data_IF_563110066682
#
_entry.id   IF_563110066682
#
_cell.length_a   1.000
_cell.length_b   1.000
_cell.length_c   1.000
_cell.angle_alpha   90.00
_cell.angle_beta   90.00
_cell.angle_gamma   90.00
#
_symmetry.space_group_name_H-M   'P 1'
#
loop_
_entity.id
_entity.type
_entity.pdbx_description
1 polymer ?
#
# COMPACT_ATOMS: atom_id res chain seq x y z
N UNK A 1 -6.74 -26.40 0.17
CA UNK A 1 -6.56 -24.84 0.00
C UNK A 1 -8.18 -24.46 -0.86
N UNK A 2 -8.89 -23.24 0.19
CA UNK A 2 -9.79 -22.98 -0.43
C UNK A 2 -9.50 -21.39 -1.63
N UNK A 3 -10.05 -21.63 -2.56
CA UNK A 3 -9.87 -20.29 -3.52
C UNK A 3 -9.95 -19.07 -3.08
N UNK A 4 -8.86 -18.87 -3.13
CA UNK A 4 -9.02 -17.07 -2.54
C UNK A 4 -9.43 -16.00 -3.49
N UNK A 5 -9.24 -16.73 -5.00
CA UNK A 5 -9.34 -15.85 -6.33
C UNK A 5 -10.36 -14.77 -6.51
N UNK A 6 -11.69 -15.16 -6.11
CA UNK A 6 -12.77 -14.28 -5.60
C UNK A 6 -12.22 -12.73 -5.19
N UNK A 7 -11.42 -13.02 -3.94
CA UNK A 7 -11.33 -12.02 -2.67
C UNK A 7 -10.54 -10.96 -3.73
N UNK A 8 -9.08 -12.12 -4.17
CA UNK A 8 -8.50 -11.38 -5.08
C UNK A 8 -8.93 -10.46 -6.58
N UNK A 9 -9.97 -10.65 -7.07
CA UNK A 9 -10.79 -10.10 -8.05
C UNK A 9 -11.56 -8.96 -7.41
N UNK A 10 -11.86 -8.72 -6.19
CA UNK A 10 -12.99 -7.78 -5.39
C UNK A 10 -11.90 -6.85 -5.17
N UNK A 11 -10.66 -7.33 -4.89
CA UNK A 11 -9.12 -6.02 -5.07
C UNK A 11 -8.47 -5.59 -5.95
N UNK A 12 -9.20 -6.04 -7.49
CA UNK A 12 -9.26 -5.50 -8.40
C UNK A 12 -7.47 -6.83 -8.87
N UNK A 13 -6.80 -7.27 -8.32
CA UNK A 13 -5.80 -7.79 -8.94
C UNK A 13 -6.23 -8.56 -10.05
N UNK A 14 -5.14 -8.50 -10.62
CA UNK A 14 -5.31 -9.73 -12.59
C UNK A 14 -4.37 -11.13 -12.07
N UNK A 15 -4.78 -12.06 -11.88
CA UNK A 15 -4.02 -13.65 -11.69
C UNK A 15 -3.31 -13.72 -12.89
N UNK A 16 -2.26 -13.46 -13.23
CA UNK A 16 -2.10 -14.09 -14.60
C UNK A 16 -1.72 -15.67 -14.82
N UNK A 17 -1.02 -15.89 -13.53
CA UNK A 17 -0.40 -17.90 -13.35
C UNK A 17 -1.05 -18.38 -12.59
N UNK A 18 -1.91 -19.25 -11.93
CA UNK A 18 -2.02 -19.89 -10.88
C UNK A 18 -1.12 -21.51 -11.07
N UNK A 19 -0.31 -21.85 -10.39
CA UNK A 19 0.27 -23.34 -9.90
C UNK A 19 -0.27 -23.94 -8.76
N UNK A 20 -0.77 -24.73 -8.74
CA UNK A 20 -0.56 -26.31 -8.20
C UNK A 20 0.69 -26.56 -7.84
N UNK A 21 1.52 -26.86 -6.73
CA UNK A 21 2.48 -27.11 -6.32
C UNK A 21 2.31 -28.08 -4.91
N UNK A 22 2.03 -29.62 -5.13
CA UNK A 22 1.39 -30.44 -4.15
C UNK A 22 0.52 -29.65 -3.43
N UNK A 23 0.72 -29.73 -2.29
CA UNK A 23 -0.15 -28.63 -1.01
C UNK A 23 -0.28 -27.40 -1.26
N UNK A 24 0.33 -26.66 -1.49
CA UNK A 24 0.30 -25.07 -2.17
C UNK A 24 -0.15 -25.00 -3.11
N UNK A 25 -0.46 -23.90 -3.20
CA UNK A 25 -0.94 -23.12 -4.43
C UNK A 25 -0.21 -22.16 -5.02
N UNK A 26 0.18 -21.47 -5.29
CA UNK A 26 1.48 -20.11 -6.35
C UNK A 26 0.56 -19.96 -7.09
N UNK A 27 0.24 -18.35 -6.96
CA UNK A 27 -0.80 -17.41 -7.56
C UNK A 27 0.22 -15.88 -7.73
N UNK A 28 0.42 -15.45 -9.22
CA UNK A 28 1.06 -14.80 -9.40
C UNK A 28 0.60 -13.81 -10.79
N UNK A 29 0.74 -12.25 -10.32
CA UNK A 29 0.06 -11.75 -11.14
C UNK A 29 0.22 -10.42 -10.48
N UNK A 30 -0.76 -9.20 -11.19
CA UNK A 30 -0.59 -7.62 -10.75
C UNK A 30 -2.15 -7.19 -9.53
N UNK A 31 -1.48 -6.58 -8.93
CA UNK A 31 -2.65 -5.63 -7.95
C UNK A 31 -2.12 -4.52 -8.00
N UNK A 32 -3.33 -3.22 -7.84
CA UNK A 32 -3.22 -2.00 -7.66
C UNK A 32 -2.24 -1.79 -6.60
N UNK A 33 -1.48 -0.64 -6.30
CA UNK A 33 -0.33 -0.66 -4.88
C UNK A 33 -1.24 -0.34 -3.85
N UNK A 34 -2.43 0.36 -4.69
CA UNK A 34 -3.23 1.20 -3.18
C UNK A 34 -4.07 0.05 -2.72
N UNK A 35 -4.31 -1.37 -3.20
CA UNK A 35 -5.11 -2.36 -2.38
C UNK A 35 -4.04 -3.47 -2.01
N UNK A 36 -2.60 -3.32 -1.68
CA UNK A 36 -1.66 -4.10 -1.34
C UNK A 36 -1.48 -4.39 0.41
N UNK A 37 -1.88 -3.23 1.01
CA UNK A 37 -1.99 -2.94 2.23
C UNK A 37 -3.24 -3.63 2.84
N UNK A 38 -4.55 -3.68 1.65
CA UNK A 38 -5.54 -4.18 2.16
C UNK A 38 -5.59 -5.84 2.20
N UNK A 39 -4.85 -5.95 1.41
CA UNK A 39 -4.44 -7.94 0.89
C UNK A 39 -3.68 -8.21 2.05
N UNK A 40 -2.73 -7.46 2.33
CA UNK A 40 -1.74 -8.21 3.38
C UNK A 40 -2.43 -8.07 4.83
N UNK A 41 -3.66 -7.50 4.97
CA UNK A 41 -4.45 -7.55 6.36
C UNK A 41 -5.38 -9.07 6.34
N UNK A 42 -5.79 -8.81 5.03
CA UNK A 42 -6.53 -10.08 4.76
C UNK A 42 -6.18 -11.14 4.46
N UNK A 43 -4.79 -11.06 4.10
CA UNK A 43 -4.37 -12.73 3.85
C UNK A 43 -4.30 -13.67 4.90
N UNK A 44 -4.10 -13.50 6.16
CA UNK A 44 -3.83 -14.66 7.55
C UNK A 44 -5.25 -14.86 7.21
N UNK A 45 -6.38 -14.57 7.31
CA UNK A 45 -7.92 -15.04 7.55
C UNK A 45 -7.74 -15.73 6.03
N UNK A 46 -7.47 -15.52 4.67
CA UNK A 46 -7.80 -16.22 3.61
C UNK A 46 -7.32 -17.42 3.36
N UNK A 47 -6.22 -17.54 4.27
CA UNK A 47 -5.11 -18.38 4.12
C UNK A 47 -4.92 -19.12 5.67
N UNK A 48 -6.19 -19.00 6.63
CA UNK A 48 -5.96 -19.68 7.69
C UNK A 48 -4.41 -19.03 8.21
N UNK A 49 -3.57 -18.70 8.18
CA UNK A 49 -2.22 -17.63 8.40
C UNK A 49 -1.03 -18.54 7.57
N UNK A 50 -1.27 -19.47 6.96
CA UNK A 50 -0.48 -20.32 6.01
C UNK A 50 0.27 -19.66 4.73
N UNK A 51 -0.65 -18.40 4.08
CA UNK A 51 -0.34 -17.32 2.79
C UNK A 51 1.21 -16.90 3.24
N UNK A 52 1.90 -16.39 1.52
CA UNK A 52 2.52 -15.78 2.14
C UNK A 52 2.41 -14.81 0.71
N UNK A 53 2.69 -13.79 0.92
CA UNK A 53 2.57 -12.68 0.01
C UNK A 53 3.74 -12.18 -0.19
N UNK A 54 4.72 -11.96 -1.71
CA UNK A 54 5.32 -11.15 -2.53
C UNK A 54 5.25 -9.69 -3.34
N UNK A 55 5.56 -8.85 -3.06
CA UNK A 55 5.53 -7.51 -4.03
C UNK A 55 6.47 -7.03 -4.55
N UNK A 56 6.06 -6.72 -5.56
CA UNK A 56 7.44 -5.82 -6.26
C UNK A 56 6.55 -4.59 -6.93
N UNK A 57 7.76 -3.50 -7.07
CA UNK A 57 6.41 -2.57 -7.78
C UNK A 57 6.78 -2.87 -9.33
N UNK A 58 5.86 -2.70 -10.27
CA UNK A 58 6.22 -3.03 -11.62
C UNK A 58 5.52 -1.58 -12.23
N UNK A 59 4.19 -1.26 -12.13
CA UNK A 59 4.54 0.53 -13.10
C UNK A 59 3.46 1.31 -12.97
N UNK A 60 3.29 2.56 -13.21
CA UNK A 60 2.34 3.30 -13.00
C UNK A 60 0.94 2.77 -13.81
N UNK A 61 -0.33 3.22 -13.47
CA UNK A 61 -1.10 3.08 -14.31
C UNK A 61 -2.49 4.20 -14.17
N UNK A 62 -2.98 4.60 -15.05
CA UNK A 62 -3.66 5.68 -14.77
C UNK A 62 -5.10 5.55 -13.28
N UNK A 63 -5.24 6.25 -12.02
CA UNK A 63 -5.34 6.16 -11.42
C UNK A 63 -7.45 6.00 -11.45
N UNK A 64 -8.26 5.21 -11.05
CA UNK A 64 -9.59 5.20 -11.56
C UNK A 64 -10.45 5.54 -10.36
N UNK A 65 -11.24 5.97 -10.65
CA UNK A 65 -11.86 6.88 -9.42
C UNK A 65 -11.78 8.00 -8.89
N UNK A 66 -12.57 8.11 -7.46
CA UNK A 66 -11.69 9.74 -6.78
C UNK A 66 -10.51 9.63 -6.25
N UNK A 67 -9.39 10.53 -6.74
CA UNK A 67 -7.76 10.81 -6.32
C UNK A 67 -7.83 10.89 -4.74
N UNK A 68 -7.47 9.92 -4.72
CA UNK A 68 -7.28 10.26 -2.97
C UNK A 68 -6.36 11.56 -2.48
N UNK A 69 -7.34 12.53 -2.17
CA UNK A 69 -6.47 13.82 -1.73
C UNK A 69 -5.86 13.30 -0.03
N UNK A 70 -5.10 13.46 0.38
CA UNK A 70 -4.11 13.26 1.79
C UNK A 70 -4.10 15.04 1.93
N UNK A 71 -4.68 15.76 3.01
CA UNK A 71 -4.32 17.01 3.62
C UNK A 71 -2.56 16.40 3.78
N UNK A 72 -2.01 18.02 3.18
CA UNK A 72 -0.81 18.25 3.90
C UNK A 72 -0.19 17.98 5.52
N UNK A 73 0.08 16.97 5.94
CA UNK A 73 1.02 16.53 6.90
C UNK A 73 1.84 17.78 7.13
N UNK A 74 3.09 18.26 6.17
CA UNK A 74 3.84 19.44 6.77
C UNK A 74 3.62 21.06 6.02
N UNK A 75 4.51 21.71 6.38
CA UNK A 75 4.15 22.96 5.68
C UNK A 75 4.09 22.98 4.54
N UNK A 76 3.74 23.50 3.85
CA UNK A 76 3.24 23.76 2.37
C UNK A 76 5.41 24.68 1.92
N UNK A 77 5.69 23.57 1.30
CA UNK A 77 7.22 24.33 0.52
C UNK A 77 6.86 25.05 -0.52
N UNK A 78 5.52 25.10 -1.31
CA UNK A 78 5.54 25.62 -2.53
C UNK A 78 5.05 27.49 -1.84
N UNK A 79 5.01 27.48 -0.37
CA UNK A 79 4.82 28.93 0.40
C UNK A 79 6.14 28.91 0.73
N UNK A 80 7.03 29.74 0.02
CA UNK A 80 8.50 29.19 0.39
C UNK A 80 8.95 30.49 1.58
N UNK A 81 7.87 31.37 1.95
CA UNK A 81 7.98 32.78 3.02
C UNK A 81 7.48 31.80 4.06
N UNK A 82 6.65 30.98 4.61
CA UNK A 82 5.63 30.14 5.40
C UNK A 82 6.61 29.24 5.79
N UNK A 83 6.90 28.79 5.21
CA UNK A 83 8.25 27.21 5.16
C UNK A 83 8.95 28.11 5.75
N UNK A 84 9.87 28.57 5.67
CA UNK A 84 10.85 29.27 5.37
C UNK A 84 10.80 29.66 7.47
N UNK A 85 9.77 30.12 7.79
CA UNK A 85 9.29 30.95 8.69
C UNK A 85 8.92 29.47 10.48
N UNK A 86 8.27 28.80 9.65
CA UNK A 86 7.90 27.52 10.38
C UNK A 86 9.08 26.31 10.37
N UNK A 87 10.01 26.13 9.53
CA UNK A 87 11.20 25.58 9.21
C UNK A 87 12.26 26.13 10.75
N UNK A 88 12.57 27.17 9.93
CA UNK A 88 13.48 27.94 11.44
C UNK A 88 13.35 27.95 13.07
N UNK A 89 11.69 27.71 12.98
CA UNK A 89 10.99 27.98 14.13
C UNK A 89 11.07 26.37 14.88
N UNK A 90 11.36 25.45 13.87
CA UNK A 90 11.45 24.37 14.37
C UNK A 90 13.04 23.86 15.04
N UNK A 91 13.65 24.55 14.01
CA UNK A 91 15.52 24.19 14.02
C UNK A 91 15.33 25.13 15.51
N UNK A 92 15.11 25.89 15.93
CA UNK A 92 15.13 27.56 16.60
C UNK A 92 14.72 26.81 18.18
N UNK A 93 13.93 26.00 18.22
CA UNK A 93 13.43 25.63 19.53
C UNK A 93 13.95 24.17 20.44
N UNK A 94 14.85 24.25 21.15
CA UNK A 94 15.79 23.23 21.28
C UNK A 94 14.42 22.62 22.15
N UNK A 95 14.59 21.23 22.03
CA UNK A 95 14.15 20.11 22.29
C UNK A 95 14.13 20.13 24.12
N UNK A 96 12.87 20.71 24.29
CA UNK A 96 12.83 20.48 26.18
C UNK A 96 12.80 19.02 26.33
N UNK A 97 14.03 18.21 26.70
CA UNK A 97 13.66 16.91 27.62
C UNK A 97 13.19 17.20 28.44
N UNK A 98 12.03 15.98 28.72
CA UNK A 98 11.80 15.95 30.31
C UNK A 98 12.35 16.09 31.46
#
# INVERSE_FOLDING_TARGET
>A
IEPIQPDLVRLRAVTQRSVNRGSSRFLEGEIPAARVHELRQQLPSLTHGEGLLECAFDRYQPARGTIPTRPRSDHNPLDRKEYLLQVERRVSRPATKP
#
